data_IF_403123747548
#
_entry.id   IF_403123747548
#
_cell.length_a   1.000
_cell.length_b   1.000
_cell.length_c   1.000
_cell.angle_alpha   90.00
_cell.angle_beta   90.00
_cell.angle_gamma   90.00
#
_symmetry.space_group_name_H-M   'P 1'
#
loop_
_entity.id
_entity.type
_entity.pdbx_description
1 polymer ?
#
# COMPACT_ATOMS: atom_id res chain seq x y z
N UNK A 1 22.53 -1.84 18.74
CA UNK A 1 21.27 -1.39 19.04
C UNK A 1 20.22 -2.52 18.24
N UNK A 2 19.54 -2.85 18.46
CA UNK A 2 18.89 -3.80 17.69
C UNK A 2 17.24 -2.69 16.81
N UNK A 3 17.54 -2.28 15.38
CA UNK A 3 16.82 -1.73 14.85
C UNK A 3 15.54 -2.57 14.84
N UNK A 4 14.46 -2.63 15.96
CA UNK A 4 13.37 -3.06 15.48
C UNK A 4 12.59 -2.20 14.55
N UNK A 5 11.97 -2.72 13.76
CA UNK A 5 10.99 -2.28 12.85
C UNK A 5 9.93 -2.26 13.80
N UNK A 6 8.70 -1.76 14.66
CA UNK A 6 8.01 -1.66 15.03
C UNK A 6 6.68 -1.53 14.78
N UNK A 7 7.10 -0.07 13.90
CA UNK A 7 5.66 0.52 12.90
C UNK A 7 6.09 0.18 11.31
N UNK A 8 5.38 -0.28 10.74
CA UNK A 8 5.46 -0.95 9.24
C UNK A 8 4.65 -0.35 8.68
N UNK A 9 4.59 0.41 7.33
CA UNK A 9 3.36 0.76 6.59
C UNK A 9 4.17 -0.33 5.20
N UNK A 10 2.68 -0.25 4.99
CA UNK A 10 2.11 -0.55 3.48
C UNK A 10 1.30 -0.16 2.46
N UNK A 11 2.11 0.51 0.76
CA UNK A 11 0.92 0.76 0.23
C UNK A 11 0.50 -0.35 -0.25
N UNK A 12 -0.76 -0.60 -0.53
CA UNK A 12 -1.44 -0.96 -1.15
C UNK A 12 -2.58 -0.47 -2.71
N UNK A 13 -2.64 -0.39 -3.53
CA UNK A 13 -2.75 0.42 -5.01
C UNK A 13 -3.84 -0.96 -5.54
N UNK A 14 -4.20 -2.32 -5.51
CA UNK A 14 -4.84 -3.09 -6.07
C UNK A 14 -4.42 -4.30 -7.55
N UNK A 15 -2.60 -3.67 -6.98
CA UNK A 15 -1.45 -4.28 -8.54
C UNK A 15 -1.20 -5.97 -7.62
N UNK A 16 -0.69 -6.30 -8.61
CA UNK A 16 0.14 -7.43 -8.03
C UNK A 16 1.55 -7.68 -6.99
N UNK A 17 1.53 -6.25 -7.82
CA UNK A 17 3.02 -5.66 -7.19
C UNK A 17 2.77 -5.18 -5.97
N UNK A 18 1.53 -4.31 -5.37
CA UNK A 18 1.41 -4.37 -3.93
C UNK A 18 1.09 -5.06 -3.35
N UNK A 19 0.40 -6.11 -4.07
CA UNK A 19 -0.15 -7.37 -3.31
C UNK A 19 1.38 -8.03 -2.79
N UNK A 20 2.19 -8.10 -3.73
CA UNK A 20 3.50 -9.10 -2.78
C UNK A 20 4.32 -8.02 -2.13
N UNK A 21 4.21 -6.71 -2.47
CA UNK A 21 4.84 -5.77 -0.90
C UNK A 21 4.13 -6.26 0.50
N UNK A 22 3.11 -5.98 0.27
CA UNK A 22 1.80 -6.47 1.45
C UNK A 22 2.66 -7.74 1.89
N UNK A 23 2.65 -8.44 1.46
CA UNK A 23 2.78 -10.33 1.96
C UNK A 23 4.56 -10.05 2.46
N UNK A 24 5.66 -8.98 1.58
CA UNK A 24 6.84 -8.66 2.42
C UNK A 24 7.04 -8.09 3.90
N UNK A 25 6.09 -7.14 3.58
CA UNK A 25 5.70 -6.33 4.90
C UNK A 25 4.78 -7.35 6.33
N UNK A 26 3.61 -8.20 5.44
CA UNK A 26 3.71 -9.18 6.83
C UNK A 26 4.69 -10.23 7.25
N UNK A 27 5.69 -11.08 6.02
CA UNK A 27 7.07 -11.21 6.68
C UNK A 27 7.83 -10.69 7.30
N UNK A 28 7.75 -9.06 7.34
CA UNK A 28 8.74 -8.59 8.37
C UNK A 28 8.16 -8.54 8.96
N UNK A 29 7.11 -8.16 9.84
CA UNK A 29 6.59 -8.07 10.93
C UNK A 29 6.16 -9.22 11.45
N UNK A 30 5.71 -9.92 11.07
CA UNK A 30 5.76 -11.43 11.55
C UNK A 30 7.36 -11.88 12.92
N UNK A 31 8.27 -11.25 12.19
CA UNK A 31 9.59 -11.09 12.85
C UNK A 31 10.52 -9.95 14.05
N UNK A 32 9.44 -8.82 13.95
CA UNK A 32 9.36 -8.48 15.12
C UNK A 32 8.52 -8.59 15.63
N UNK A 33 8.63 -8.57 17.23
CA UNK A 33 7.95 -8.89 18.22
C UNK A 33 7.39 -7.69 18.11
N UNK A 34 5.57 -7.52 18.62
CA UNK A 34 4.91 -6.44 18.50
C UNK A 34 4.51 -5.48 17.69
N UNK A 35 5.40 -5.77 16.49
CA UNK A 35 4.94 -4.70 15.35
C UNK A 35 3.64 -4.49 14.76
N UNK A 36 3.62 -3.36 14.31
CA UNK A 36 2.13 -2.73 14.20
C UNK A 36 2.43 -2.62 12.38
N UNK A 37 1.30 -3.44 11.79
CA UNK A 37 1.43 -3.54 10.39
C UNK A 37 0.20 -2.20 10.04
N UNK A 38 0.71 -1.09 9.57
CA UNK A 38 -0.40 0.02 8.91
C UNK A 38 -0.67 -0.52 7.32
N UNK A 39 -1.63 -0.87 6.56
CA UNK A 39 -2.22 -1.13 5.32
C UNK A 39 -2.99 -0.17 4.60
N UNK A 40 -1.98 0.97 3.59
CA UNK A 40 -2.99 2.08 3.26
C UNK A 40 -3.04 2.18 1.64
N UNK A 41 -4.07 2.92 1.15
CA UNK A 41 -4.49 3.08 -0.30
C UNK A 41 -4.57 4.91 -0.26
N UNK A 42 -3.82 5.13 -0.80
CA UNK A 42 -4.88 6.63 -1.14
C UNK A 42 -5.63 6.85 -2.14
N UNK A 43 -6.66 7.76 -2.53
CA UNK A 43 -7.07 7.91 -3.38
C UNK A 43 -6.80 9.15 -3.99
N UNK A 44 -6.17 9.27 -5.12
CA UNK A 44 -5.58 9.85 -5.71
C UNK A 44 -6.33 11.28 -6.28
N UNK A 45 -5.91 12.39 -5.38
CA UNK A 45 -6.90 14.02 -5.50
C UNK A 45 -6.50 14.07 -6.87
N UNK A 46 -5.34 14.39 -7.77
CA UNK A 46 -5.24 14.86 -8.84
C UNK A 46 -6.08 14.07 -10.20
N UNK A 47 -6.00 12.74 -9.66
CA UNK A 47 -6.94 12.22 -11.29
C UNK A 47 -8.43 12.89 -11.08
N UNK A 48 -8.61 13.15 -10.13
CA UNK A 48 -9.91 13.39 -9.47
C UNK A 48 -10.62 15.01 -9.67
N UNK A 49 -9.93 15.34 -10.70
CA UNK A 49 -10.62 16.86 -11.09
C UNK A 49 -11.54 16.71 -11.52
N UNK A 50 -11.94 15.68 -12.42
CA UNK A 50 -13.64 15.75 -13.32
C UNK A 50 -14.94 14.98 -12.46
N UNK A 51 -14.69 14.41 -11.21
CA UNK A 51 -15.46 13.42 -11.06
C UNK A 51 -15.37 13.17 -8.88
N UNK A 52 -14.98 13.88 -8.89
CA UNK A 52 -14.54 13.49 -7.27
C UNK A 52 -15.10 14.95 -6.28
N UNK A 53 -15.51 15.47 -7.36
CA UNK A 53 -16.46 17.01 -6.54
C UNK A 53 -18.06 16.19 -6.54
N UNK A 54 -18.23 15.30 -7.16
CA UNK A 54 -18.94 14.50 -6.86
C UNK A 54 -19.82 13.41 -5.49
N UNK A 55 -20.29 13.74 -4.50
CA UNK A 55 -19.98 13.27 -3.31
C UNK A 55 -20.62 11.57 -3.79
N UNK A 56 -21.41 11.41 -4.73
CA UNK A 56 -21.38 10.32 -5.14
C UNK A 56 -20.60 9.12 -5.53
N UNK A 57 -19.95 10.02 -6.26
CA UNK A 57 -19.19 9.43 -6.85
C UNK A 57 -17.79 9.35 -5.91
N UNK A 58 -17.17 9.80 -5.34
CA UNK A 58 -16.29 9.99 -4.22
C UNK A 58 -16.58 8.66 -3.24
N UNK A 59 -17.88 8.53 -2.90
CA UNK A 59 -18.24 7.68 -1.93
C UNK A 59 -18.12 6.17 -2.17
N UNK A 60 -18.17 6.28 -4.04
CA UNK A 60 -18.58 4.99 -4.18
C UNK A 60 -16.46 4.63 -4.29
N UNK A 61 -15.58 5.66 -4.69
CA UNK A 61 -14.07 4.89 -4.92
C UNK A 61 -13.85 4.77 -3.62
N UNK A 62 -14.12 5.92 -2.54
CA UNK A 62 -13.80 5.14 -0.63
C UNK A 62 -14.37 4.02 -0.55
N UNK A 63 -15.79 3.38 -0.65
CA UNK A 63 -16.10 2.20 -0.35
C UNK A 63 -15.24 0.99 -1.05
N UNK A 64 -14.98 1.29 -2.28
CA UNK A 64 -13.83 0.26 -2.98
C UNK A 64 -12.50 0.06 -2.62
N UNK A 65 -11.79 1.44 -2.15
CA UNK A 65 -10.95 1.17 -1.70
C UNK A 65 -10.91 1.15 -0.32
N UNK A 66 -11.34 1.21 0.52
CA UNK A 66 -11.79 0.45 1.84
C UNK A 66 -11.72 -0.89 1.79
N UNK A 67 -12.70 -1.50 1.00
CA UNK A 67 -12.88 -2.90 0.58
C UNK A 67 -11.46 -3.74 0.35
N UNK A 68 -10.67 -2.66 -0.67
CA UNK A 68 -9.92 -3.36 -1.04
C UNK A 68 -8.73 -3.63 0.57
N UNK A 69 -8.51 -2.37 1.00
CA UNK A 69 -7.52 -2.43 2.43
C UNK A 69 -8.34 -3.12 3.34
N UNK A 70 -9.65 -3.43 3.48
CA UNK A 70 -10.20 -4.58 4.63
C UNK A 70 -9.68 -5.97 4.04
N UNK A 71 -9.67 -6.11 3.03
CA UNK A 71 -9.43 -7.57 2.67
C UNK A 71 -7.94 -7.89 2.68
N UNK A 72 -6.86 -6.70 2.66
CA UNK A 72 -5.53 -7.16 2.98
C UNK A 72 -5.44 -7.06 4.66
N UNK A 73 -6.29 -6.40 5.46
CA UNK A 73 -6.30 -6.14 6.99
C UNK A 73 -7.14 -7.46 7.16
N UNK A 74 -7.95 -8.15 6.51
CA UNK A 74 -8.08 -9.65 6.72
C UNK A 74 -7.48 -10.78 7.15
N UNK A 75 -6.35 -10.64 5.52
CA UNK A 75 -5.63 -11.34 5.17
C UNK A 75 -4.41 -12.04 6.20
N UNK A 76 -3.98 -10.05 6.42
CA UNK A 76 -2.56 -9.85 7.50
C UNK A 76 -3.31 -10.91 8.87
N UNK A 77 -4.01 -10.76 9.20
CA UNK A 77 -4.63 -11.00 10.27
C UNK A 77 -4.58 -12.62 10.51
N UNK A 78 -5.28 -12.92 9.70
CA UNK A 78 -5.29 -14.77 8.91
C UNK A 78 -3.86 -15.12 9.08
N UNK A 79 -2.92 -14.44 8.71
CA UNK A 79 -1.56 -14.71 8.95
C UNK A 79 -0.77 -14.54 9.94
N UNK A 80 -1.94 -14.25 11.27
CA UNK A 80 -1.52 -14.55 12.88
C UNK A 80 -0.82 -13.10 13.22
N UNK A 81 -1.00 -11.86 12.55
CA UNK A 81 -0.33 -10.88 12.91
C UNK A 81 -1.93 -10.14 13.81
N UNK A 82 -1.75 -9.61 14.49
CA UNK A 82 -2.52 -9.20 16.03
C UNK A 82 -2.69 -7.44 15.65
N UNK A 83 -1.45 -6.05 15.22
CA UNK A 83 -1.52 -5.00 15.29
C UNK A 83 -1.68 -4.92 13.70
N UNK A 84 -3.22 -4.74 13.63
CA UNK A 84 -3.22 -4.62 12.06
C UNK A 84 -4.23 -3.41 11.76
N UNK A 85 -3.72 -2.30 11.33
CA UNK A 85 -4.15 -1.22 10.86
C UNK A 85 -4.58 -0.78 9.59
N UNK A 86 -5.69 -0.59 8.94
CA UNK A 86 -5.74 -0.16 7.55
C UNK A 86 -6.63 1.60 7.87
N UNK A 87 -5.59 2.06 6.39
CA UNK A 87 -5.99 3.04 5.83
C UNK A 87 -6.28 3.57 5.00
N UNK A 88 -7.15 4.59 4.76
CA UNK A 88 -7.82 5.48 3.16
C UNK A 88 -7.49 6.59 3.38
N UNK A 89 -7.11 7.12 2.85
CA UNK A 89 -7.00 8.95 3.01
C UNK A 89 -7.31 9.13 1.46
N UNK A 90 -7.31 10.42 1.14
CA UNK A 90 -7.78 11.24 -0.12
C UNK A 90 -6.19 12.34 -0.06
N UNK A 91 -5.44 12.34 -1.00
CA UNK A 91 -4.64 13.56 -1.40
C UNK A 91 -3.82 13.27 -2.60
N UNK A 92 -2.41 13.53 -2.69
CA UNK A 92 -1.37 13.33 -3.12
C UNK A 92 -1.08 12.13 -2.73
N UNK A 93 -0.47 11.15 -3.46
CA UNK A 93 -0.38 9.93 -3.02
C UNK A 93 1.42 9.92 -2.33
N UNK A 94 1.92 10.10 -3.18
CA UNK A 94 3.57 10.06 -3.03
C UNK A 94 3.56 11.12 -1.15
N UNK A 95 3.10 12.03 -1.32
CA UNK A 95 2.70 13.11 -0.29
C UNK A 95 2.39 12.56 1.34
N UNK A 96 1.36 11.93 0.78
CA UNK A 96 0.75 11.49 2.10
C UNK A 96 1.32 9.98 2.51
N UNK A 97 1.69 9.14 2.02
CA UNK A 97 2.38 7.89 1.97
C UNK A 97 4.07 8.37 2.48
N UNK A 98 4.61 9.16 2.23
CA UNK A 98 6.13 9.39 2.61
C UNK A 98 6.24 10.61 3.79
N UNK A 99 5.27 11.16 3.65
CA UNK A 99 5.19 12.15 5.12
C UNK A 99 3.68 12.53 6.26
N UNK A 100 2.59 12.82 5.45
CA UNK A 100 1.33 12.94 6.53
C UNK A 100 0.81 11.53 7.19
N UNK A 101 0.95 9.84 6.72
CA UNK A 101 1.10 8.78 7.65
C UNK A 101 2.31 8.46 8.18
N UNK A 102 3.09 8.70 8.18
CA UNK A 102 4.69 8.87 8.54
C UNK A 102 5.00 9.21 9.43
N UNK A 103 4.55 10.72 9.61
CA UNK A 103 4.95 11.53 10.81
C UNK A 103 3.38 11.17 11.73
N UNK A 104 2.29 11.05 11.52
CA UNK A 104 1.25 11.20 12.57
C UNK A 104 1.23 9.35 13.04
N UNK A 105 1.71 8.88 11.84
CA UNK A 105 1.89 7.23 12.96
C UNK A 105 2.89 6.87 13.51
N UNK A 106 4.31 7.70 13.12
CA UNK A 106 5.83 7.51 13.50
C UNK A 106 5.84 6.15 12.81
N UNK A 107 6.05 6.24 11.82
CA UNK A 107 6.30 4.92 10.42
C UNK A 107 7.76 4.62 10.54
N UNK A 108 8.77 3.42 11.06
CA UNK A 108 10.08 3.17 11.18
C UNK A 108 10.39 2.68 9.75
N UNK A 109 9.26 1.61 9.02
CA UNK A 109 9.79 1.49 7.80
C UNK A 109 8.45 1.64 6.73
N UNK A 110 8.51 1.62 5.70
CA UNK A 110 7.84 1.96 4.44
C UNK A 110 7.69 0.55 3.75
N UNK A 111 7.42 -0.37 3.52
CA UNK A 111 7.02 -1.25 2.21
C UNK A 111 6.27 -0.64 0.82
N UNK A 112 6.92 -0.82 -0.14
CA UNK A 112 6.08 -0.25 -1.50
C UNK A 112 6.54 -1.37 -2.80
N UNK A 113 6.05 -1.65 -3.74
CA UNK A 113 6.09 -1.72 -4.69
C UNK A 113 6.90 -0.73 -6.04
N UNK A 114 7.53 -1.11 -6.56
CA UNK A 114 8.22 -0.46 -7.62
C UNK A 114 7.40 0.55 -8.58
N UNK A 115 6.34 -0.05 -8.70
CA UNK A 115 5.30 0.39 -9.71
C UNK A 115 4.00 -0.11 -9.06
N UNK A 116 3.14 0.67 -9.37
CA UNK A 116 1.51 0.36 -9.36
C UNK A 116 1.25 -0.25 -10.95
N UNK A 117 -0.45 0.25 -10.40
CA UNK A 117 -1.46 -0.20 -11.68
C UNK A 117 -1.16 0.00 -12.67
N UNK A 118 -0.65 1.15 -12.87
CA UNK A 118 -0.25 2.05 -14.14
C UNK A 118 1.18 1.73 -15.20
N UNK A 119 1.65 0.80 -14.23
CA UNK A 119 3.21 0.37 -14.63
C UNK A 119 3.40 0.40 -16.27
N UNK A 120 4.37 1.93 -15.85
CA UNK A 120 5.10 1.47 -17.66
C UNK A 120 5.82 0.64 -17.66
N UNK A 121 6.37 -0.81 -18.33
CA UNK A 121 6.92 -1.50 -18.85
C UNK A 121 8.89 -1.92 -18.96
N UNK A 122 8.51 0.08 -19.23
CA UNK A 122 10.36 1.13 -19.43
C UNK A 122 10.29 1.73 -18.00
N UNK A 123 9.55 1.83 -17.31
CA UNK A 123 10.27 2.67 -15.80
C UNK A 123 10.68 1.75 -14.75
N UNK A 124 12.05 1.86 -14.25
CA UNK A 124 12.51 1.39 -13.08
C UNK A 124 11.92 1.19 -11.61
N UNK A 125 11.26 2.72 -11.54
CA UNK A 125 10.30 3.29 -10.65
C UNK A 125 9.36 3.93 -11.08
N UNK A 126 8.03 3.51 -10.19
CA UNK A 126 6.42 4.77 -10.02
C UNK A 126 6.81 6.18 -9.50
N UNK A 127 6.28 7.01 -9.91
CA UNK A 127 6.14 8.37 -9.46
C UNK A 127 6.05 8.05 -7.65
N UNK A 128 5.26 7.38 -6.94
CA UNK A 128 4.71 7.20 -6.16
C UNK A 128 5.79 6.80 -5.14
N UNK A 129 6.43 5.62 -5.53
CA UNK A 129 7.55 5.16 -4.98
C UNK A 129 8.69 5.98 -4.79
N UNK A 130 9.23 6.53 -6.36
CA UNK A 130 10.17 7.80 -6.41
C UNK A 130 10.20 8.27 -5.04
N UNK A 131 8.53 9.17 -5.20
CA UNK A 131 8.62 9.95 -3.81
C UNK A 131 8.25 9.56 -2.47
N UNK A 132 7.67 8.43 -2.51
CA UNK A 132 8.16 7.93 -0.97
C UNK A 132 9.69 7.56 -0.61
N UNK A 133 10.76 6.90 -1.65
CA UNK A 133 12.34 7.25 -1.18
C UNK A 133 12.69 8.44 -1.07
N UNK A 134 12.58 9.27 -1.71
CA UNK A 134 12.39 11.24 -1.94
C UNK A 134 12.69 11.54 -0.44
N UNK A 135 11.45 11.30 -0.14
CA UNK A 135 10.61 12.18 0.90
C UNK A 135 10.20 11.40 2.43
N UNK A 136 10.47 10.26 2.35
CA UNK A 136 9.91 9.49 3.87
C UNK A 136 11.01 9.89 4.55
N UNK A 137 11.12 10.12 5.74
CA UNK A 137 11.56 10.34 7.12
C UNK A 137 11.93 8.65 7.80
N UNK A 138 11.69 7.82 7.39
CA UNK A 138 11.47 6.35 7.67
C UNK A 138 12.39 5.72 6.44
N UNK A 139 13.02 4.03 7.03
CA UNK A 139 13.45 3.42 6.35
C UNK A 139 12.56 3.06 5.33
N UNK A 140 13.05 3.05 3.72
CA UNK A 140 11.89 2.31 2.86
C UNK A 140 12.78 1.36 2.10
N UNK A 141 11.67 0.17 2.04
CA UNK A 141 11.87 -0.75 1.27
C UNK A 141 11.22 -0.87 -0.20
N UNK A 142 11.96 -1.22 -1.13
CA UNK A 142 11.00 -0.96 -2.53
C UNK A 142 11.34 -2.57 -3.19
N UNK A 143 9.97 -3.14 -3.39
CA UNK A 143 9.96 -4.79 -3.69
C UNK A 143 9.62 -4.34 -5.18
N UNK A 144 10.95 -4.81 -5.59
CA UNK A 144 11.37 -4.68 -7.75
C UNK A 144 10.23 -6.39 -8.25
N UNK A 145 9.57 -5.35 -9.29
CA UNK A 145 8.76 -6.34 -9.87
C UNK A 145 9.70 -7.63 -11.03
N UNK A 146 10.91 -7.76 -10.50
CA UNK A 146 11.58 -9.27 -10.75
C UNK A 146 11.98 -10.33 -9.54
N UNK A 147 11.79 -9.41 -8.05
CA UNK A 147 11.54 -10.33 -7.50
C UNK A 147 10.42 -11.37 -7.08
N UNK A 148 8.97 -10.76 -7.96
CA UNK A 148 7.47 -11.26 -7.75
C UNK A 148 8.11 -12.97 -8.24
N UNK A 149 7.79 -14.35 -7.75
CA UNK A 149 7.51 -15.20 -8.23
C UNK A 149 6.93 -15.47 -9.09
N UNK A 150 7.23 -16.41 -9.96
CA UNK A 150 6.13 -16.57 -11.26
C UNK A 150 4.97 -17.07 -11.27
N UNK A 151 4.71 -17.92 -10.13
CA UNK A 151 3.92 -19.14 -9.35
C UNK A 151 3.21 -17.78 -8.19
N UNK A 152 3.50 -16.70 -8.32
CA UNK A 152 2.70 -15.96 -7.33
C UNK A 152 1.64 -15.31 -7.63
N UNK A 153 0.42 -16.24 -6.79
CA UNK A 153 -0.88 -15.07 -7.69
C UNK A 153 -1.37 -14.42 -6.52
N UNK A 154 -1.70 -13.00 -6.89
CA UNK A 154 -2.28 -11.98 -6.24
C UNK A 154 -3.57 -12.18 -6.50
N UNK A 155 -4.23 -12.87 -5.20
CA UNK A 155 -5.69 -13.49 -5.01
C UNK A 155 -6.13 -11.86 -4.65
N UNK A 156 -6.15 -10.58 -3.91
CA UNK A 156 -7.03 -9.93 -3.64
C UNK A 156 -6.73 -8.77 -4.94
N UNK A 157 -5.63 -8.34 -5.64
CA UNK A 157 -5.35 -7.73 -6.46
C UNK A 157 -6.46 -8.47 -7.48
N UNK A 158 -6.44 -9.60 -8.00
CA UNK A 158 -6.93 -9.93 -8.78
C UNK A 158 -8.88 -10.06 -9.03
N UNK A 159 -8.89 -10.19 -7.88
CA UNK A 159 -10.70 -10.19 -7.37
C UNK A 159 -11.17 -8.48 -7.39
N UNK A 160 -10.19 -7.58 -6.97
CA UNK A 160 -10.29 -6.11 -6.70
C UNK A 160 -10.37 -5.90 -8.08
N UNK A 161 -9.89 -6.17 -9.48
CA UNK A 161 -9.79 -5.67 -10.59
C UNK A 161 -10.63 -6.57 -11.13
N UNK A 162 -11.14 -7.90 -11.42
CA UNK A 162 -12.60 -8.59 -12.01
C UNK A 162 -13.64 -7.32 -11.47
N UNK A 163 -13.97 -6.96 -10.15
CA UNK A 163 -14.67 -6.39 -9.73
C UNK A 163 -14.95 -4.80 -10.57
N UNK A 164 -14.11 -4.72 -10.54
CA UNK A 164 -13.92 -3.23 -11.85
C UNK A 164 -14.83 -3.19 -13.01
N UNK A 165 -14.23 -4.46 -13.68
CA UNK A 165 -14.78 -4.64 -14.88
C UNK A 165 -16.09 -5.11 -15.08
N UNK A 166 -16.94 -4.84 -14.10
CA UNK A 166 -18.15 -5.16 -14.06
C UNK A 166 -19.27 -3.50 -13.91
#
# INVERSE_FOLDING_TARGET
>A
MENKCSKILVAVDGSKQAEWAFKNAVAIARRNEDAELYIASVIDATIATSGLSDPYIFNSFYKRTKELVDSYVKSAKEDGLTKVFGIVEQGIPKIVLSEDIVDEKGIDLVVCGSSGLTGFKRMLMGSVSEGIVRYAKSDVIIIKQRSIPADFEATIAKKFQEEQDK
#
